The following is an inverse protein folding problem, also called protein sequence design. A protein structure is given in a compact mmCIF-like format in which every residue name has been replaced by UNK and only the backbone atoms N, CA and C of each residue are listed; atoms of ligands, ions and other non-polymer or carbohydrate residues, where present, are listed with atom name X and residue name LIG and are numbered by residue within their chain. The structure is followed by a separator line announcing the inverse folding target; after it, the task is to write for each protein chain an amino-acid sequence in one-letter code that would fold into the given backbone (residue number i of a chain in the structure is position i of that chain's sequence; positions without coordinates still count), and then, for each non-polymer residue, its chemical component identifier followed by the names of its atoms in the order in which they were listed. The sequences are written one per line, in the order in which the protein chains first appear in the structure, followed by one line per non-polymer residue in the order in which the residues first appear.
data_IF_308616105749
#
_entry.id   IF_308616105749
#
_cell.length_a   1.000
_cell.length_b   1.000
_cell.length_c   1.000
_cell.angle_alpha   90.00
_cell.angle_beta   90.00
_cell.angle_gamma   90.00
#
_symmetry.space_group_name_H-M   'P 1'
#
loop_
_entity.id
_entity.type
_entity.pdbx_description
1 polymer ?
#
# COMPACT_ATOMS: atom_id res chain seq x y z
N UNK A 1 9.13 18.62 2.78
CA UNK A 1 9.00 17.00 3.47
C UNK A 1 8.77 16.20 1.86
N UNK A 2 9.17 15.16 2.84
CA UNK A 2 9.48 13.78 1.92
C UNK A 2 8.14 12.54 2.31
N UNK A 3 7.53 11.76 1.58
CA UNK A 3 6.55 10.76 2.10
C UNK A 3 7.67 9.71 1.85
N UNK A 4 7.90 8.53 2.76
CA UNK A 4 7.67 7.81 2.95
C UNK A 4 6.53 7.00 2.56
N UNK A 5 6.41 5.67 1.51
CA UNK A 5 5.63 4.74 1.66
C UNK A 5 5.72 3.20 2.15
N UNK A 6 5.40 2.77 2.78
CA UNK A 6 5.85 1.49 3.79
C UNK A 6 4.12 0.50 3.11
N UNK A 7 4.65 -0.29 2.24
CA UNK A 7 3.62 -0.85 1.71
C UNK A 7 3.55 -2.80 1.90
N UNK A 8 2.74 -3.24 2.50
CA UNK A 8 2.73 -4.44 3.36
C UNK A 8 1.96 -5.25 2.02
N UNK A 9 1.89 -6.35 1.08
CA UNK A 9 1.00 -7.07 0.67
C UNK A 9 0.23 -8.19 1.60
N UNK A 10 -1.23 -7.61 2.09
CA UNK A 10 -1.74 -8.41 3.01
C UNK A 10 -2.56 -9.45 2.22
N UNK A 11 -2.93 -9.56 1.35
CA UNK A 11 -3.18 -10.88 0.56
C UNK A 11 -3.04 -10.86 -1.18
N UNK A 12 -3.04 -12.32 -1.96
CA UNK A 12 -3.15 -11.86 -3.03
C UNK A 12 -4.54 -13.30 -3.31
N UNK A 13 -5.38 -12.73 -4.66
CA UNK A 13 -6.38 -14.02 -4.60
C UNK A 13 -6.01 -13.96 -6.34
N UNK A 14 -5.65 -15.04 -6.70
CA UNK A 14 -5.35 -14.85 -8.44
C UNK A 14 -4.98 -13.12 -9.26
N UNK A 15 -5.46 -12.68 -9.52
CA UNK A 15 -5.27 -11.39 -9.97
C UNK A 15 -5.43 -10.09 -9.30
N UNK A 16 -6.41 -10.50 -8.19
CA UNK A 16 -6.59 -9.29 -7.03
C UNK A 16 -5.78 -9.35 -5.85
N UNK A 17 -5.34 -8.10 -5.97
CA UNK A 17 -3.94 -8.28 -4.47
C UNK A 17 -4.22 -6.75 -3.68
N UNK A 18 -4.41 -6.88 -2.21
CA UNK A 18 -4.69 -6.16 -1.33
C UNK A 18 -3.51 -6.16 -0.02
N UNK A 19 -3.32 -4.18 0.04
CA UNK A 19 -1.88 -3.91 0.68
C UNK A 19 -2.61 -3.06 1.54
N UNK A 20 -2.00 -3.23 2.49
CA UNK A 20 -1.58 -2.04 3.50
C UNK A 20 -0.40 -0.85 3.51
N UNK A 21 -1.11 0.11 3.35
CA UNK A 21 0.36 1.29 3.21
C UNK A 21 0.41 2.22 4.81
N UNK A 22 1.47 2.34 5.03
CA UNK A 22 1.53 3.40 5.92
C UNK A 22 2.73 4.35 5.78
N UNK A 23 2.33 5.86 5.71
CA UNK A 23 2.93 6.93 5.36
C UNK A 23 3.75 7.64 6.24
N UNK A 24 4.94 7.71 6.18
CA UNK A 24 5.47 8.25 7.26
C UNK A 24 6.37 9.94 6.79
N UNK A 25 6.27 10.75 7.26
CA UNK A 25 7.09 12.27 7.01
C UNK A 25 7.92 12.35 8.60
N UNK A 26 9.41 12.27 8.30
CA UNK A 26 9.91 12.59 9.84
C UNK A 26 10.14 11.71 10.60
N UNK A 27 10.03 10.19 10.29
CA UNK A 27 9.73 9.00 11.08
C UNK A 27 8.37 8.98 12.03
N UNK A 28 7.63 10.31 11.58
CA UNK A 28 6.13 10.25 12.27
C UNK A 28 4.70 9.54 11.04
N UNK A 29 4.14 8.92 11.46
CA UNK A 29 3.17 8.29 11.00
C UNK A 29 1.91 9.19 10.85
N UNK A 30 2.21 9.34 9.46
CA UNK A 30 1.13 10.85 8.46
C UNK A 30 -0.24 10.34 8.11
N UNK A 31 -0.48 8.73 7.37
CA UNK A 31 -1.68 8.54 7.02
C UNK A 31 -1.38 7.13 7.02
N UNK A 32 -2.46 6.00 7.60
CA UNK A 32 -2.76 3.98 7.47
C UNK A 32 -3.56 4.43 6.15
N UNK A 33 -3.68 3.43 5.19
CA UNK A 33 -4.17 3.40 4.29
C UNK A 33 -4.56 1.63 4.08
N UNK A 34 -6.07 1.03 3.84
CA UNK A 34 -5.67 0.25 2.61
C UNK A 34 -6.35 0.02 1.37
N UNK A 35 -5.29 -0.51 0.67
CA UNK A 35 -5.51 -0.43 -0.97
C UNK A 35 -5.84 -2.29 -1.63
N UNK A 36 -6.62 -1.80 -3.17
CA UNK A 36 -6.29 -3.36 -3.68
C UNK A 36 -5.62 -2.41 -5.39
N UNK A 37 -5.79 -3.78 -5.52
CA UNK A 37 -5.55 -3.83 -7.82
C UNK A 37 -5.44 -5.06 -7.80
N UNK A 38 -6.18 -4.58 -9.28
CA UNK A 38 -6.50 -6.12 -10.13
C UNK A 38 -5.51 -5.97 -11.22
N UNK A 39 -4.62 -7.06 -11.29
CA UNK A 39 -3.22 -7.25 -12.29
C UNK A 39 -4.49 -7.68 -13.84
N UNK A 40 -4.52 -6.91 -14.42
CA UNK A 40 -5.12 -7.04 -16.03
C UNK A 40 -4.28 -7.45 -16.73
N UNK A 41 -4.53 -7.98 -18.04
CA UNK A 41 -3.54 -8.25 -19.32
C UNK A 41 -4.41 -7.40 -19.98
N UNK A 42 -3.09 -6.81 -21.38
CA UNK A 42 -3.58 -5.45 -21.81
C UNK A 42 -4.60 -5.83 -23.07
#
# INVERSE_FOLDING_TARGET
DVMHIHVTKEQARGNVWRFKGKVYVDDKLCSDAGFAAMLVEE
#
